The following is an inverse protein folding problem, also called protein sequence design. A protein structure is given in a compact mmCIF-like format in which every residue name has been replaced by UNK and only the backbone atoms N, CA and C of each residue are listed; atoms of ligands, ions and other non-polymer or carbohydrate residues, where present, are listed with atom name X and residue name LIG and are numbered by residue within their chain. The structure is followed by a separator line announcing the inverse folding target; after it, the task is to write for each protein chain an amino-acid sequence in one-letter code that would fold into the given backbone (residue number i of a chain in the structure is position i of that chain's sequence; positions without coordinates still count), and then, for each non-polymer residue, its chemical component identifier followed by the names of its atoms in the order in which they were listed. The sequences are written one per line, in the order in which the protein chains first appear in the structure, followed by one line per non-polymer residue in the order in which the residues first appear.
data_IF_927739509135
#
_entry.id   IF_927739509135
#
_cell.length_a   1.000
_cell.length_b   1.000
_cell.length_c   1.000
_cell.angle_alpha   90.00
_cell.angle_beta   90.00
_cell.angle_gamma   90.00
#
_symmetry.space_group_name_H-M   'P 1'
#
loop_
_entity.id
_entity.type
_entity.pdbx_description
1 polymer ?
#
# COMPACT_ATOMS: atom_id res chain seq x y z
N UNK A 1 -42.64 -3.00 13.68
CA UNK A 1 -41.73 -4.27 13.00
C UNK A 1 -40.98 -3.74 11.80
N UNK A 2 -41.48 -3.50 10.94
CA UNK A 2 -40.89 -2.79 9.47
C UNK A 2 -40.08 -2.52 9.53
N UNK A 3 -40.14 -1.64 10.15
CA UNK A 3 -38.72 -0.78 10.63
C UNK A 3 -37.00 -1.35 10.21
N UNK A 4 -37.43 -2.73 11.34
CA UNK A 4 -36.52 -3.50 11.77
C UNK A 4 -36.06 -4.16 10.75
N UNK A 5 -36.71 -4.56 9.67
CA UNK A 5 -36.26 -5.41 8.92
C UNK A 5 -35.74 -3.99 7.44
N UNK A 6 -36.08 -2.86 7.45
CA UNK A 6 -35.13 -1.99 6.61
C UNK A 6 -34.19 -2.13 7.37
N UNK A 7 -34.11 -1.39 8.51
CA UNK A 7 -32.57 -1.31 8.94
C UNK A 7 -31.22 -2.40 8.72
N UNK A 8 -32.05 -3.89 8.84
CA UNK A 8 -30.99 -5.13 8.66
C UNK A 8 -30.99 -4.67 7.20
N UNK A 9 -31.51 -4.37 6.38
CA UNK A 9 -31.01 -4.54 4.87
C UNK A 9 -30.09 -3.44 4.39
N UNK A 10 -30.10 -2.62 4.86
CA UNK A 10 -28.61 -1.43 5.07
C UNK A 10 -27.75 -1.54 5.58
N UNK A 11 -27.45 -2.79 6.51
CA UNK A 11 -26.40 -2.91 7.07
C UNK A 11 -26.02 -3.97 6.15
N UNK A 12 -26.63 -4.72 5.67
CA UNK A 12 -26.18 -5.75 4.92
C UNK A 12 -25.38 -5.25 3.68
N UNK A 13 -25.99 -4.07 3.42
CA UNK A 13 -25.61 -3.16 2.06
C UNK A 13 -24.42 -2.98 2.34
N UNK A 14 -24.24 -2.19 3.19
CA UNK A 14 -22.74 -1.74 3.63
C UNK A 14 -21.43 -2.65 3.68
N UNK A 15 -21.70 -3.78 4.36
CA UNK A 15 -20.98 -4.75 4.85
C UNK A 15 -20.08 -5.29 3.16
N UNK A 16 -21.19 -5.83 2.77
CA UNK A 16 -20.52 -5.83 1.30
C UNK A 16 -19.99 -5.03 0.53
N UNK A 17 -20.47 -3.26 0.37
CA UNK A 17 -19.11 -2.69 -0.19
C UNK A 17 -17.88 -2.95 0.43
N UNK A 18 -17.70 -2.76 1.73
CA UNK A 18 -16.20 -2.96 2.85
C UNK A 18 -15.74 -4.05 2.04
N UNK A 19 -16.48 -5.13 2.03
CA UNK A 19 -15.72 -6.32 1.58
C UNK A 19 -15.02 -6.05 0.06
N UNK A 20 -15.79 -5.71 -0.67
CA UNK A 20 -15.02 -5.32 -1.99
C UNK A 20 -13.97 -4.69 -2.47
N UNK A 21 -14.10 -3.30 -1.43
CA UNK A 21 -13.33 -2.35 -1.22
C UNK A 21 -11.79 -3.03 -0.79
N UNK A 22 -11.78 -4.10 0.33
CA UNK A 22 -10.36 -4.50 0.94
C UNK A 22 -10.15 -5.24 -0.09
N UNK A 23 -10.79 -5.99 -1.11
CA UNK A 23 -9.85 -7.30 -2.04
C UNK A 23 -8.98 -6.62 -3.46
N UNK A 24 -9.32 -4.73 -3.89
CA UNK A 24 -8.52 -4.75 -4.65
C UNK A 24 -7.22 -3.78 -4.16
N UNK A 25 -6.67 -3.23 -2.90
CA UNK A 25 -6.11 -2.59 -2.10
C UNK A 25 -4.36 -3.22 -1.85
N UNK A 26 -4.37 -4.73 -2.23
CA UNK A 26 -2.80 -4.80 -1.78
C UNK A 26 -1.86 -4.86 -2.97
N UNK A 27 -2.37 -5.08 -4.34
CA UNK A 27 -1.64 -4.70 -5.30
C UNK A 27 -1.51 -3.23 -5.38
N UNK A 28 -2.23 -2.28 -5.39
CA UNK A 28 -1.88 -0.73 -4.74
C UNK A 28 -1.42 -0.32 -3.96
N UNK A 29 -1.05 -0.89 -2.57
CA UNK A 29 0.04 -0.66 -1.97
C UNK A 29 0.68 -0.92 -1.72
N UNK A 30 1.71 -2.14 -2.81
CA UNK A 30 2.66 -2.14 -3.03
C UNK A 30 3.26 -0.98 -4.22
N UNK A 31 2.37 -0.67 -4.92
CA UNK A 31 2.88 0.04 -6.40
C UNK A 31 2.98 1.48 -5.66
N UNK A 32 2.21 1.71 -4.49
CA UNK A 32 2.70 3.10 -4.10
C UNK A 32 3.38 2.82 -3.04
N UNK A 33 3.71 1.76 -2.25
CA UNK A 33 5.00 2.21 -1.73
C UNK A 33 6.41 1.95 -2.06
N UNK A 34 6.09 1.32 -3.37
CA UNK A 34 7.63 1.61 -4.23
C UNK A 34 7.70 2.86 -4.55
N UNK A 35 6.71 3.57 -5.35
CA UNK A 35 6.79 4.95 -5.58
C UNK A 35 7.29 5.56 -4.58
N UNK A 36 6.72 5.74 -3.30
CA UNK A 36 7.20 6.24 -2.19
C UNK A 36 8.23 6.38 -1.58
N UNK A 37 9.31 5.03 -2.10
CA UNK A 37 10.77 4.73 -1.70
C UNK A 37 11.64 5.33 -2.67
N UNK A 38 10.97 5.22 -3.97
CA UNK A 38 11.54 5.98 -4.92
C UNK A 38 11.92 7.32 -4.73
N UNK A 39 10.27 8.05 -4.39
CA UNK A 39 10.59 9.63 -4.18
C UNK A 39 11.93 9.45 -3.43
N UNK A 40 11.91 9.09 -1.86
CA UNK A 40 12.78 9.34 -0.90
C UNK A 40 13.91 9.09 -1.49
N UNK A 41 14.55 8.10 -2.32
CA UNK A 41 15.73 7.58 -2.34
C UNK A 41 16.11 8.98 -3.16
N UNK A 42 15.28 9.33 -3.88
CA UNK A 42 15.69 10.54 -5.18
C UNK A 42 16.01 11.80 -4.07
N UNK A 43 14.94 12.44 -3.10
CA UNK A 43 15.52 13.36 -1.95
C UNK A 43 16.42 12.96 -1.30
N UNK A 44 16.86 12.02 -1.24
CA UNK A 44 17.44 11.24 -0.35
C UNK A 44 19.53 12.15 -1.05
N UNK A 45 19.29 11.46 -2.60
CA UNK A 45 20.02 11.87 -3.45
C UNK A 45 20.84 13.01 -3.58
N UNK A 46 19.41 13.59 -3.73
CA UNK A 46 19.47 15.20 -3.99
C UNK A 46 20.12 16.25 -3.14
N UNK A 47 19.66 16.28 -1.74
CA UNK A 47 20.02 16.51 -0.37
C UNK A 47 21.13 16.46 0.17
N UNK A 48 21.66 14.72 -0.46
CA UNK A 48 22.72 14.86 0.46
C UNK A 48 23.87 13.79 -0.68
N UNK A 49 23.43 13.72 -1.59
CA UNK A 49 24.13 13.03 -2.74
C UNK A 49 24.06 11.26 -2.95
N UNK A 50 24.53 10.81 -3.93
CA UNK A 50 24.63 9.84 -4.60
C UNK A 50 25.31 8.93 -3.67
N UNK A 51 26.14 8.94 -3.44
CA UNK A 51 27.08 8.36 -2.39
C UNK A 51 27.25 8.48 -0.89
N UNK A 52 25.86 9.25 -0.22
CA UNK A 52 25.87 9.90 1.08
C UNK A 52 25.25 8.11 1.77
N UNK A 53 25.41 8.28 3.40
CA UNK A 53 24.68 7.31 3.44
C UNK A 53 23.32 7.21 3.85
N UNK A 54 22.49 8.24 3.69
CA UNK A 54 21.28 8.62 3.59
C UNK A 54 21.05 8.07 2.23
N UNK A 55 21.55 8.31 1.37
CA UNK A 55 20.99 7.64 -0.62
C UNK A 55 21.30 5.59 -0.17
N UNK A 56 22.25 5.65 0.54
CA UNK A 56 22.46 3.87 0.76
C UNK A 56 21.50 3.54 1.92
N UNK A 57 21.09 3.91 2.91
CA UNK A 57 19.56 3.67 3.47
C UNK A 57 18.06 3.70 3.07
N UNK A 58 18.17 4.70 1.72
CA UNK A 58 16.96 4.73 0.91
C UNK A 58 16.78 3.60 0.00
N UNK A 59 18.44 3.53 -0.50
CA UNK A 59 18.24 2.47 -1.55
C UNK A 59 17.94 1.13 -1.25
N UNK A 60 18.54 0.43 0.28
CA UNK A 60 18.66 -0.49 1.11
C UNK A 60 16.87 -0.36 1.20
N UNK A 61 16.23 0.60 1.64
CA UNK A 61 14.56 0.07 1.87
C UNK A 61 14.13 0.26 0.97
N UNK A 62 14.60 0.55 -0.23
CA UNK A 62 13.43 0.07 -2.01
C UNK A 62 13.81 -0.97 -2.17
N UNK A 63 14.97 -1.63 -1.95
CA UNK A 63 15.36 -3.22 -2.53
C UNK A 63 14.44 -3.63 -1.35
N UNK A 64 14.06 -3.82 -0.36
CA UNK A 64 13.50 -4.69 0.88
C UNK A 64 12.23 -4.46 0.47
N UNK A 65 11.63 -3.40 0.18
CA UNK A 65 9.96 -3.52 -0.39
C UNK A 65 10.05 -4.02 -2.06
N UNK A 66 10.44 -3.92 -2.38
CA UNK A 66 10.82 -4.65 -3.76
C UNK A 66 10.76 -6.16 -3.38
N UNK A 67 11.72 -6.63 -2.66
CA UNK A 67 11.91 -7.60 -2.21
C UNK A 67 10.45 -8.53 -1.96
N UNK A 68 9.55 -7.97 -0.48
CA UNK A 68 8.57 -8.14 -0.14
C UNK A 68 7.36 -8.20 -1.04
N UNK A 69 7.36 -6.91 -1.84
CA UNK A 69 6.15 -7.34 -3.01
C UNK A 69 6.43 -8.68 -4.12
N UNK A 70 7.80 -8.82 -4.17
CA UNK A 70 8.24 -9.95 -4.97
C UNK A 70 7.90 -11.14 -4.55
N UNK A 71 8.43 -11.35 -3.41
CA UNK A 71 8.45 -12.70 -2.56
C UNK A 71 6.73 -13.08 -2.43
N UNK A 72 5.94 -12.63 -2.34
CA UNK A 72 4.55 -12.53 -1.75
C UNK A 72 3.90 -13.20 -3.34
N UNK A 73 3.71 -14.74 -3.37
CA UNK A 73 3.10 -15.26 -4.45
C UNK A 73 1.45 -14.38 -4.56
N UNK A 74 1.34 -14.41 -5.93
CA UNK A 74 -0.22 -14.14 -5.93
C UNK A 74 -0.73 -15.22 -6.28
N UNK A 75 -1.69 -16.37 -5.27
CA UNK A 75 -2.23 -17.11 -5.39
C UNK A 75 -3.71 -17.24 -5.19
#
# INVERSE_FOLDING_TARGET
MFAHIKSFAIVLGALLMFGMAGTASAADWCSRHIEHQRHELNEAIRHHGERSWQAEHERHELERVIGQCNARPYR
#
